data_IF_105838063051
#
_entry.id   IF_105838063051
#
_cell.length_a   1.000
_cell.length_b   1.000
_cell.length_c   1.000
_cell.angle_alpha   90.00
_cell.angle_beta   90.00
_cell.angle_gamma   90.00
#
_symmetry.space_group_name_H-M   'P 1'
#
loop_
_entity.id
_entity.type
_entity.pdbx_description
1 polymer ?
#
# COMPACT_ATOMS: atom_id res chain seq x y z
N UNK A 1 -11.42 9.64 13.05
CA UNK A 1 -10.66 8.45 13.07
C UNK A 1 -9.19 8.64 13.17
N UNK A 2 -8.43 8.28 13.85
CA UNK A 2 -6.87 8.65 13.68
C UNK A 2 -6.47 6.98 13.52
N UNK A 3 -5.31 7.30 13.20
CA UNK A 3 -4.71 5.68 13.07
C UNK A 3 -4.51 4.71 14.15
N UNK A 4 -4.47 5.06 15.23
CA UNK A 4 -4.38 4.04 16.52
C UNK A 4 -5.79 3.11 16.58
N UNK A 5 -7.03 4.37 16.54
CA UNK A 5 -8.31 3.48 16.07
C UNK A 5 -8.67 2.90 14.80
N UNK A 6 -8.27 2.84 13.85
CA UNK A 6 -8.22 2.18 12.69
C UNK A 6 -7.57 0.56 12.75
N UNK A 7 -6.40 1.17 13.66
CA UNK A 7 -5.56 -0.11 13.81
C UNK A 7 -5.86 -0.96 14.54
N UNK A 8 -6.80 -0.58 15.84
CA UNK A 8 -7.37 -1.58 16.73
C UNK A 8 -8.77 -2.28 16.17
N UNK A 9 -9.33 -1.42 15.78
CA UNK A 9 -10.48 -2.00 14.54
C UNK A 9 -10.18 -3.03 13.82
N UNK A 10 -9.51 -2.48 13.50
CA UNK A 10 -9.11 -3.69 11.91
C UNK A 10 -7.97 -4.85 12.64
N UNK A 11 -7.31 -4.90 14.03
CA UNK A 11 -6.44 -6.17 14.50
C UNK A 11 -6.77 -7.08 14.40
N UNK A 12 -7.73 -7.77 14.11
CA UNK A 12 -8.54 -9.40 14.22
C UNK A 12 -8.73 -9.39 12.43
N UNK A 13 -8.68 -8.58 12.11
CA UNK A 13 -8.94 -8.60 10.64
C UNK A 13 -8.72 -9.26 9.48
N UNK A 14 -7.23 -9.01 9.85
CA UNK A 14 -5.70 -10.04 8.89
C UNK A 14 -5.71 -11.53 9.13
N UNK A 15 -6.21 -11.96 10.14
CA UNK A 15 -6.00 -13.59 10.87
C UNK A 15 -7.56 -14.07 9.75
N UNK A 16 -8.07 -13.51 9.57
CA UNK A 16 -9.11 -14.11 8.95
C UNK A 16 -8.61 -14.34 7.04
N UNK A 17 -7.49 -13.46 7.46
CA UNK A 17 -6.93 -13.43 5.50
C UNK A 17 -5.65 -13.59 5.71
N UNK A 18 -5.84 -15.03 5.78
CA UNK A 18 -4.11 -15.60 5.76
C UNK A 18 -3.30 -15.25 4.04
N UNK A 19 -3.82 -14.45 3.30
CA UNK A 19 -3.27 -13.93 2.06
C UNK A 19 -2.68 -12.65 2.32
N UNK A 20 -2.92 -11.73 3.21
CA UNK A 20 -2.36 -10.94 3.33
C UNK A 20 -1.15 -10.71 4.58
N UNK A 21 -0.19 -10.18 3.26
CA UNK A 21 1.44 -10.50 4.11
C UNK A 21 1.66 -8.78 5.14
N UNK A 22 1.60 -8.02 4.07
CA UNK A 22 1.07 -6.35 4.45
C UNK A 22 0.70 -5.59 4.78
N UNK A 23 -0.12 -4.49 5.58
CA UNK A 23 -1.05 -3.33 5.04
C UNK A 23 0.05 -2.46 5.95
N UNK A 24 -0.34 -1.15 4.59
CA UNK A 24 -0.39 0.09 4.94
C UNK A 24 -1.86 0.97 5.63
N UNK A 25 -1.28 1.83 6.18
CA UNK A 25 -1.91 3.03 6.11
C UNK A 25 -1.50 4.26 5.65
N UNK A 26 -1.90 5.12 4.44
CA UNK A 26 -1.42 5.86 3.69
C UNK A 26 -2.15 7.01 3.22
N UNK A 27 -1.99 8.12 2.57
CA UNK A 27 -2.30 9.16 2.16
C UNK A 27 -2.72 10.16 3.69
N UNK A 28 -3.79 10.56 3.94
CA UNK A 28 -3.34 11.89 4.76
C UNK A 28 -3.38 11.39 6.32
N UNK A 29 -4.24 10.27 6.55
CA UNK A 29 -4.31 9.23 7.78
C UNK A 29 -2.79 9.26 8.07
N UNK A 30 -1.82 8.69 7.40
CA UNK A 30 -0.84 8.59 7.85
C UNK A 30 0.13 10.08 8.04
N UNK A 31 -0.24 10.87 7.18
CA UNK A 31 0.35 11.98 7.51
C UNK A 31 -0.20 12.77 8.81
N UNK A 32 -1.14 12.56 8.91
CA UNK A 32 -1.75 13.81 10.09
C UNK A 32 -2.52 14.67 9.51
N UNK A 33 -3.09 14.41 8.25
CA UNK A 33 -3.75 15.99 7.44
C UNK A 33 -5.17 15.39 7.68
N UNK A 34 -5.60 14.23 8.02
CA UNK A 34 -7.16 13.39 7.70
C UNK A 34 -8.12 14.96 8.69
N UNK A 35 -8.77 14.95 7.28
CA UNK A 35 -10.34 16.23 7.65
C UNK A 35 -11.66 15.15 7.52
N UNK A 36 -12.78 15.18 8.28
CA UNK A 36 -14.26 14.20 8.18
C UNK A 36 -14.54 13.90 6.82
N UNK A 37 -14.20 14.66 5.65
CA UNK A 37 -14.25 14.04 4.37
C UNK A 37 -13.32 13.16 3.94
N UNK A 38 -11.76 12.86 4.47
CA UNK A 38 -10.92 12.22 3.70
C UNK A 38 -11.06 10.67 3.61
N UNK A 39 -10.91 10.25 2.23
CA UNK A 39 -10.98 8.97 2.29
C UNK A 39 -9.74 8.28 3.23
N UNK A 40 -9.95 7.05 3.70
CA UNK A 40 -9.39 6.05 4.60
C UNK A 40 -7.92 5.21 3.75
N UNK A 41 -7.04 5.35 3.34
CA UNK A 41 -5.89 5.04 2.04
C UNK A 41 -5.23 3.68 2.71
N UNK A 42 -5.63 2.63 2.37
CA UNK A 42 -5.13 1.45 3.21
C UNK A 42 -4.69 0.62 1.83
N UNK A 43 -2.97 0.57 1.90
CA UNK A 43 -2.73 -0.53 0.60
C UNK A 43 -1.88 -1.77 1.42
N UNK A 44 -2.78 -2.94 0.26
CA UNK A 44 -2.11 -4.14 0.96
C UNK A 44 -0.98 -5.01 0.22
N UNK A 45 -0.31 -5.66 0.66
CA UNK A 45 0.52 -6.79 0.34
C UNK A 45 -0.19 -7.99 0.53
N UNK A 46 -0.48 -8.37 -0.71
CA UNK A 46 -1.14 -9.76 -0.74
C UNK A 46 -1.29 -10.56 -1.98
N UNK A 47 0.14 -10.74 -2.52
CA UNK A 47 0.15 -11.45 -4.18
C UNK A 47 -0.68 -12.55 -4.13
N UNK A 48 -1.09 -13.19 -3.41
CA UNK A 48 -1.90 -14.81 -3.58
C UNK A 48 -3.77 -14.29 -3.86
N UNK A 49 -4.32 -12.90 -3.38
CA UNK A 49 -5.45 -12.48 -3.07
C UNK A 49 -6.09 -12.68 -4.49
N UNK A 50 -7.36 -13.34 -4.55
CA UNK A 50 -7.86 -13.78 -5.48
C UNK A 50 -9.14 -12.09 -5.29
N UNK A 51 -9.67 -12.17 -6.89
CA UNK A 51 -10.84 -10.73 -6.83
C UNK A 51 -11.90 -11.05 -5.30
N UNK A 52 -12.51 -12.45 -5.62
CA UNK A 52 -13.65 -12.63 -4.70
C UNK A 52 -12.90 -12.64 -3.43
N UNK A 53 -11.47 -12.72 -2.43
CA UNK A 53 -10.64 -12.35 -1.44
C UNK A 53 -10.88 -11.12 -1.66
N UNK A 54 -10.60 -10.10 -2.29
CA UNK A 54 -10.52 -8.72 -2.33
C UNK A 54 -11.63 -7.77 -1.85
N UNK A 55 -12.76 -9.01 -2.81
CA UNK A 55 -13.83 -8.28 -2.54
C UNK A 55 -14.31 -8.31 -0.81
N UNK A 56 -14.41 -9.59 -0.59
CA UNK A 56 -14.54 -10.46 1.30
C UNK A 56 -13.95 -9.19 2.13
N UNK A 57 -12.60 -8.88 1.84
CA UNK A 57 -11.58 -8.36 2.29
C UNK A 57 -12.21 -6.78 2.57
N UNK A 58 -12.42 -6.17 1.40
CA UNK A 58 -13.04 -4.99 1.50
C UNK A 58 -14.56 -4.30 2.24
N UNK A 59 -15.16 -5.46 1.85
CA UNK A 59 -16.89 -5.44 3.06
C UNK A 59 -16.61 -5.79 4.06
N UNK A 60 -15.43 -6.38 4.87
CA UNK A 60 -14.74 -6.45 5.77
C UNK A 60 -14.11 -5.31 6.71
N UNK A 61 -13.44 -4.65 5.95
CA UNK A 61 -13.10 -3.83 6.43
C UNK A 61 -13.65 -2.38 6.58
N UNK A 62 -14.78 -2.40 5.22
CA UNK A 62 -15.94 -1.01 5.58
C UNK A 62 -16.72 -1.60 6.69
N UNK A 63 -17.03 -2.56 6.81
CA UNK A 63 -18.34 -2.80 8.03
C UNK A 63 -17.69 -2.78 9.45
N UNK A 64 -16.56 -3.05 9.37
CA UNK A 64 -15.60 -2.60 10.76
C UNK A 64 -15.49 -1.19 10.93
N UNK A 65 -15.03 -0.54 10.10
CA UNK A 65 -14.51 0.70 10.15
C UNK A 65 -16.44 1.70 10.10
N UNK A 66 -16.99 1.07 9.53
CA UNK A 66 -18.52 1.47 9.97
C UNK A 66 -18.41 2.81 8.52
N UNK A 67 -17.58 3.14 7.70
CA UNK A 67 -17.63 4.00 6.36
C UNK A 67 -16.92 3.16 4.98
N UNK A 68 -17.99 3.64 3.95
CA UNK A 68 -17.87 3.30 2.47
C UNK A 68 -16.57 3.56 1.92
N UNK A 69 -15.76 5.34 2.50
CA UNK A 69 -14.75 5.56 2.67
C UNK A 69 -13.48 5.77 2.57
N UNK A 70 -13.08 4.35 1.91
CA UNK A 70 -12.18 3.77 2.06
C UNK A 70 -11.45 3.05 0.40
N UNK A 71 -10.37 3.25 0.13
CA UNK A 71 -9.14 3.31 -1.28
C UNK A 71 -8.68 2.28 -0.29
N UNK A 72 -8.91 0.93 -0.38
CA UNK A 72 -8.06 -0.20 -0.75
C UNK A 72 -7.34 -1.32 -2.04
N UNK A 73 -6.46 -0.71 -1.55
CA UNK A 73 -5.46 -0.79 -2.99
C UNK A 73 -4.85 -2.26 -2.88
N UNK A 74 -4.14 -2.50 -3.78
CA UNK A 74 -3.17 -3.88 -3.69
C UNK A 74 -2.03 -3.50 -4.10
N UNK A 75 -0.77 -3.69 -3.78
CA UNK A 75 0.42 -3.42 -3.88
C UNK A 75 1.10 -4.42 -5.27
N UNK A 76 0.87 -5.24 -5.06
CA UNK A 76 1.14 -6.72 -5.97
C UNK A 76 1.36 -6.11 -7.49
N UNK A 77 0.45 -5.92 -7.87
CA UNK A 77 0.43 -5.41 -9.18
C UNK A 77 0.39 -3.51 -9.53
N UNK A 78 1.10 -3.06 -8.73
CA UNK A 78 1.29 -1.78 -8.87
C UNK A 78 2.84 -1.69 -9.18
N UNK A 79 2.88 -0.43 -10.18
CA UNK A 79 4.20 -0.17 -10.47
C UNK A 79 5.44 0.30 -9.25
N UNK A 80 6.37 0.27 -9.60
CA UNK A 80 7.44 -0.02 -8.18
C UNK A 80 7.56 1.76 -8.06
N UNK A 81 7.14 2.46 -8.96
CA UNK A 81 6.97 3.92 -8.07
C UNK A 81 5.94 4.07 -7.30
N UNK A 82 4.49 3.79 -7.60
CA UNK A 82 3.44 3.55 -6.34
C UNK A 82 4.00 2.89 -5.22
N UNK A 83 4.85 1.73 -5.52
CA UNK A 83 4.57 0.95 -4.03
C UNK A 83 5.90 2.04 -3.13
N UNK A 84 7.07 2.08 -3.46
CA UNK A 84 8.06 2.71 -3.07
C UNK A 84 7.43 4.41 -2.29
N UNK A 85 6.34 5.05 -2.92
CA UNK A 85 5.62 6.02 -2.24
C UNK A 85 4.61 5.87 -1.24
N UNK A 86 4.24 4.80 -1.10
CA UNK A 86 3.76 3.94 0.01
C UNK A 86 4.59 3.55 0.93
N UNK A 87 5.93 3.08 0.54
CA UNK A 87 6.70 2.56 2.06
C UNK A 87 7.10 3.88 2.33
N UNK A 88 7.28 4.63 1.38
CA UNK A 88 8.05 6.26 2.13
C UNK A 88 6.89 7.06 2.83
N UNK A 89 5.46 7.06 2.40
CA UNK A 89 5.26 7.86 3.62
C UNK A 89 4.08 7.65 4.55
N UNK A 90 4.17 6.54 3.68
CA UNK A 90 2.69 5.23 4.24
C UNK A 90 3.33 4.63 5.74
N UNK A 91 2.17 4.19 6.80
CA UNK A 91 2.94 3.74 8.09
C UNK A 91 2.31 2.06 7.87
N UNK A 92 2.89 0.96 7.90
CA UNK A 92 3.00 -0.48 8.62
C UNK A 92 1.72 -0.42 9.44
N UNK A 93 0.59 -0.98 9.59
CA UNK A 93 -0.11 -1.48 10.43
C UNK A 93 -0.35 -2.63 10.93
N UNK A 94 0.20 -3.46 9.91
CA UNK A 94 -0.12 -4.96 9.85
C UNK A 94 0.94 -5.86 8.93
N UNK A 95 1.80 -6.77 9.52
CA UNK A 95 2.68 -7.26 8.76
C UNK A 95 2.87 -8.80 9.39
N UNK A 96 2.52 -10.33 8.67
CA UNK A 96 2.43 -11.32 8.65
C UNK A 96 3.76 -11.82 9.66
N UNK A 97 4.91 -11.12 9.21
CA UNK A 97 6.08 -11.30 9.38
C UNK A 97 7.33 -10.49 9.11
N UNK A 98 8.07 -9.65 10.09
CA UNK A 98 8.79 -8.52 9.79
C UNK A 98 10.14 -9.17 8.17
N UNK A 99 10.57 -10.37 8.00
CA UNK A 99 11.42 -10.83 7.30
C UNK A 99 10.33 -10.65 5.87
N UNK A 100 9.14 -10.80 6.05
CA UNK A 100 8.40 -10.45 4.23
C UNK A 100 8.15 -8.98 4.48
N UNK A 101 8.12 -8.47 5.02
CA UNK A 101 7.76 -7.11 5.10
C UNK A 101 9.47 -6.33 4.74
N UNK A 102 10.75 -6.90 5.61
CA UNK A 102 11.80 -6.12 4.87
C UNK A 102 12.20 -6.73 3.38
N UNK A 103 11.85 -8.18 3.09
CA UNK A 103 12.12 -8.67 2.13
C UNK A 103 11.32 -7.68 0.66
N UNK A 104 10.17 -7.26 0.97
CA UNK A 104 9.20 -6.66 0.18
C UNK A 104 9.43 -5.02 0.14
N UNK A 105 10.08 -4.32 0.89
CA UNK A 105 10.61 -2.80 1.11
C UNK A 105 11.82 -3.33 0.38
N UNK A 106 13.13 -4.06 0.76
CA UNK A 106 14.01 -3.80 -0.42
C UNK A 106 13.79 -4.02 -1.58
N UNK A 107 13.27 -5.42 -2.24
CA UNK A 107 12.83 -5.62 -3.51
C UNK A 107 12.32 -4.26 -4.24
N UNK A 108 11.04 -3.59 -3.50
CA UNK A 108 10.08 -2.17 -4.30
C UNK A 108 11.61 -1.25 -3.98
N UNK A 109 12.38 -1.36 -2.99
CA UNK A 109 13.45 -0.13 -3.18
C UNK A 109 14.21 -0.02 -4.30
N UNK A 110 14.77 -1.61 -4.66
CA UNK A 110 15.58 -2.10 -5.81
C UNK A 110 15.02 -1.76 -7.29
N UNK A 111 13.83 -2.21 -7.27
CA UNK A 111 13.04 -1.78 -8.43
C UNK A 111 12.75 -0.49 -8.58
N UNK A 112 12.38 0.28 -7.84
CA UNK A 112 12.08 1.83 -7.87
C UNK A 112 13.57 2.25 -8.40
N UNK A 113 14.72 1.87 -7.80
CA UNK A 113 16.47 2.35 -8.06
C UNK A 113 16.50 2.12 -9.51
N UNK A 114 16.53 1.07 -9.66
CA UNK A 114 16.27 0.30 -11.41
C UNK A 114 15.47 1.41 -12.50
N UNK A 115 13.99 1.60 -11.85
CA UNK A 115 12.98 2.04 -12.73
C UNK A 115 13.65 3.72 -13.17
N UNK A 116 13.76 4.21 -11.87
CA UNK A 116 15.17 5.85 -11.90
C UNK A 116 15.91 6.13 -12.62
N UNK A 117 16.80 4.58 -12.72
CA UNK A 117 18.19 4.77 -13.65
C UNK A 117 17.59 4.31 -15.36
N UNK A 118 17.09 3.93 -15.68
CA UNK A 118 15.98 3.32 -16.95
C UNK A 118 15.70 5.06 -17.51
N UNK A 119 14.87 5.88 -16.68
CA UNK A 119 14.17 6.86 -16.71
C UNK A 119 14.83 7.80 -17.38
N UNK A 120 15.67 7.90 -16.32
CA UNK A 120 17.48 8.77 -16.87
C UNK A 120 18.28 7.97 -18.38
N UNK A 121 18.49 7.38 -18.56
CA UNK A 121 18.77 6.98 -19.50
C UNK A 121 18.05 7.14 -20.64
N UNK A 122 16.50 7.10 -20.67
CA UNK A 122 15.67 6.98 -21.89
C UNK A 122 15.07 8.27 -21.85
N UNK A 123 15.57 9.60 -21.08
CA UNK A 123 15.49 10.80 -21.44
C UNK A 123 16.36 11.48 -21.81
N UNK A 124 17.86 10.49 -21.16
CA UNK A 124 18.80 11.20 -22.07
C UNK A 124 18.84 10.82 -24.01
N UNK A 125 18.58 9.66 -24.03
CA UNK A 125 18.73 9.46 -25.66
C UNK A 125 17.37 10.56 -26.21
N UNK A 126 16.52 10.27 -25.32
CA UNK A 126 15.53 10.93 -26.09
C UNK A 126 15.58 12.85 -26.45
N UNK A 127 16.22 13.19 -25.45
CA UNK A 127 17.33 14.79 -25.52
C UNK A 127 17.86 14.52 -26.78
N UNK A 128 18.91 13.74 -27.18
CA UNK A 128 19.79 13.77 -27.92
C UNK A 128 19.44 13.50 -29.24
N UNK A 129 17.89 12.96 -29.85
CA UNK A 129 17.65 12.52 -30.93
C UNK A 129 16.77 13.55 -31.28
N UNK A 130 16.60 14.75 -30.20
CA UNK A 130 16.15 16.38 -30.95
C UNK A 130 17.08 17.23 -30.87
N UNK A 131 17.95 16.70 -30.96
CA UNK A 131 19.48 17.39 -31.44
C UNK A 131 20.29 17.65 -32.53
#
# INVERSE_FOLDING_TARGET
MNIQEITNKLSMVWQEFKDVEIIYLFGSYATGEERPTSDIDIAVFAPELTLDGYLKLWAKVTGLLGTEKIDLVTLSDKPATFRYQVIKEGKVIYCRDEDLLNDFELKTWQAYMDSKHLRKIYLKHFYEGLI
#
